data_IF_587147740351
#
_entry.id   IF_587147740351
#
_cell.length_a   1.000
_cell.length_b   1.000
_cell.length_c   1.000
_cell.angle_alpha   90.00
_cell.angle_beta   90.00
_cell.angle_gamma   90.00
#
_symmetry.space_group_name_H-M   'P 1'
#
loop_
_entity.id
_entity.type
_entity.pdbx_description
1 polymer ?
#
# COMPACT_ATOMS: atom_id res chain seq x y z
N UNK A 1 7.20 13.50 3.40
CA UNK A 1 8.37 13.77 3.56
C UNK A 1 8.99 12.66 2.75
N UNK A 2 9.29 11.30 3.11
CA UNK A 2 9.48 10.24 2.18
C UNK A 2 9.73 10.43 0.75
N UNK A 3 8.33 10.35 0.24
CA UNK A 3 8.26 10.71 -0.91
C UNK A 3 8.85 11.90 -1.89
N UNK A 4 9.02 13.32 -0.84
CA UNK A 4 10.13 14.34 -1.38
C UNK A 4 11.03 14.28 -1.48
N UNK A 5 11.78 13.60 -0.61
CA UNK A 5 12.78 12.96 -0.42
C UNK A 5 13.71 12.08 -1.64
N UNK A 6 12.61 11.22 -1.63
CA UNK A 6 13.12 10.10 -2.94
C UNK A 6 13.48 10.47 -4.26
N UNK A 7 12.46 11.78 -4.71
CA UNK A 7 11.86 12.25 -5.90
C UNK A 7 13.55 12.99 -6.02
N UNK A 8 14.00 13.91 -4.97
CA UNK A 8 15.06 14.52 -4.58
C UNK A 8 16.29 14.05 -4.69
N UNK A 9 16.36 12.62 -4.52
CA UNK A 9 18.07 12.08 -4.68
C UNK A 9 17.71 11.51 -5.85
N UNK A 10 16.21 11.16 -7.11
CA UNK A 10 16.43 11.00 -8.15
C UNK A 10 16.31 8.97 -7.80
N UNK A 11 16.08 8.82 -7.52
CA UNK A 11 15.80 7.44 -6.96
C UNK A 11 15.39 6.62 -8.40
N UNK A 12 15.63 5.72 -9.11
CA UNK A 12 15.63 5.08 -9.87
C UNK A 12 14.15 4.08 -9.71
N UNK A 13 14.24 3.58 -8.37
CA UNK A 13 12.80 2.72 -7.69
C UNK A 13 12.70 3.00 -6.41
N UNK A 14 11.74 3.09 -5.54
CA UNK A 14 11.27 3.21 -4.14
C UNK A 14 10.48 2.36 -4.09
N UNK A 15 10.90 1.93 -2.59
CA UNK A 15 9.85 0.92 -1.86
C UNK A 15 9.18 1.42 -0.90
N UNK A 16 8.18 0.97 -0.90
CA UNK A 16 7.13 1.95 -0.15
C UNK A 16 6.71 1.08 0.62
N UNK A 17 7.13 0.94 2.08
CA UNK A 17 6.05 0.14 3.07
C UNK A 17 4.61 0.95 3.69
N UNK A 18 3.91 -0.25 3.65
CA UNK A 18 2.57 0.72 4.21
C UNK A 18 2.20 0.28 5.65
N UNK A 19 2.15 1.66 6.68
CA UNK A 19 2.02 1.72 7.52
C UNK A 19 0.76 1.01 8.29
N UNK A 20 -0.37 1.16 8.21
CA UNK A 20 -1.62 -0.18 8.48
C UNK A 20 -2.64 0.23 7.37
N UNK A 21 -2.54 -1.42 7.56
CA UNK A 21 -3.70 -1.68 6.07
C UNK A 21 -3.40 -1.41 5.20
N UNK A 22 -4.10 -0.68 4.09
CA UNK A 22 -3.65 -0.40 3.05
C UNK A 22 -4.51 0.72 1.92
N UNK A 23 -5.88 0.22 2.06
CA UNK A 23 -6.74 1.08 1.51
C UNK A 23 -6.40 2.73 1.78
N UNK A 24 -6.46 2.97 3.32
CA UNK A 24 -6.55 4.36 4.06
C UNK A 24 -5.66 4.80 3.91
N UNK A 25 -4.46 3.80 4.01
CA UNK A 25 -2.86 4.55 4.27
C UNK A 25 -2.27 5.23 3.61
N UNK A 26 -1.66 6.53 4.54
CA UNK A 26 -1.06 7.82 3.63
C UNK A 26 -0.30 6.95 2.36
N UNK A 27 0.14 6.37 2.54
CA UNK A 27 1.13 5.70 1.26
C UNK A 27 0.38 5.23 -0.02
N UNK A 28 -1.00 5.23 0.15
CA UNK A 28 -1.91 5.11 -0.92
C UNK A 28 -2.14 6.01 -1.71
N UNK A 29 -0.99 7.14 -2.11
CA UNK A 29 -1.71 7.98 -2.81
C UNK A 29 -0.81 8.09 -4.32
N UNK A 30 -0.33 6.80 -4.57
CA UNK A 30 0.49 6.40 -5.84
C UNK A 30 0.07 5.36 -6.51
N UNK A 31 0.19 5.65 -8.04
CA UNK A 31 0.40 4.14 -8.72
C UNK A 31 1.84 3.51 -9.05
N UNK A 32 1.96 2.39 -8.01
CA UNK A 32 3.35 1.67 -8.40
C UNK A 32 3.09 0.76 -9.63
N UNK A 33 4.33 0.44 -9.93
CA UNK A 33 4.53 -0.31 -10.79
C UNK A 33 4.20 -2.18 -10.56
N UNK A 34 4.16 -2.37 -9.24
CA UNK A 34 3.92 -3.75 -8.55
C UNK A 34 3.26 -3.52 -6.51
N UNK A 35 2.78 -3.93 -6.85
CA UNK A 35 1.80 -4.10 -5.06
C UNK A 35 1.80 -5.55 -4.82
N UNK A 36 2.38 -5.79 -3.50
CA UNK A 36 3.01 -6.61 -2.69
C UNK A 36 1.88 -6.65 -1.25
N UNK A 37 1.58 -7.91 -1.15
CA UNK A 37 0.91 -8.11 0.18
C UNK A 37 1.55 -9.60 0.81
N UNK A 38 1.94 -9.14 1.57
CA UNK A 38 2.75 -10.60 2.34
C UNK A 38 2.07 -11.63 3.02
N UNK A 39 1.15 -11.20 4.17
CA UNK A 39 0.66 -12.07 4.93
C UNK A 39 -0.34 -11.28 5.24
N UNK A 40 -1.63 -11.83 5.82
CA UNK A 40 -2.68 -11.52 5.93
C UNK A 40 -3.35 -12.65 7.23
N UNK A 41 -3.52 -11.71 8.40
CA UNK A 41 -3.81 -11.99 9.69
C UNK A 41 -4.20 -11.26 10.41
N UNK A 42 -5.08 -11.57 11.90
CA UNK A 42 -5.72 -10.63 12.60
C UNK A 42 -4.57 -9.59 13.15
N UNK A 43 -4.77 -8.64 12.70
CA UNK A 43 -3.65 -7.00 12.98
C UNK A 43 -4.56 -6.20 13.01
N UNK A 44 -4.34 -5.26 13.77
CA UNK A 44 -4.92 -3.81 13.68
C UNK A 44 -6.61 -3.72 13.57
N UNK A 45 -7.12 -4.67 14.38
CA UNK A 45 -8.87 -5.25 14.23
C UNK A 45 -10.07 -3.62 15.00
N UNK A 46 -9.19 -3.18 16.07
CA UNK A 46 -9.66 -2.26 16.56
C UNK A 46 -10.09 -0.66 15.73
N UNK A 47 -8.73 -0.62 14.01
CA UNK A 47 -9.29 -0.35 13.57
C UNK A 47 -9.68 -0.63 12.04
N UNK A 48 -9.36 -1.36 11.72
CA UNK A 48 -9.73 -2.12 10.22
C UNK A 48 -11.13 -2.57 10.46
N UNK A 49 -11.37 -4.25 11.39
CA UNK A 49 -12.26 -4.08 11.56
C UNK A 49 -11.84 -5.68 12.40
N UNK A 50 -12.68 -6.79 12.93
CA UNK A 50 -12.61 -7.66 13.43
C UNK A 50 -12.50 -8.94 12.51
N UNK A 51 -12.66 -9.42 11.34
CA UNK A 51 -12.76 -10.65 10.61
C UNK A 51 -11.51 -10.27 9.79
N UNK A 52 -10.65 -11.72 9.34
CA UNK A 52 -10.00 -11.65 8.34
C UNK A 52 -10.70 -11.31 7.01
N UNK A 53 -11.58 -11.35 6.59
CA UNK A 53 -11.94 -10.96 5.36
C UNK A 53 -11.91 -8.91 5.40
N UNK A 54 -12.27 -8.70 6.64
CA UNK A 54 -11.82 -6.85 6.72
C UNK A 54 -10.47 -6.60 6.77
N UNK A 55 -9.62 -7.49 7.34
CA UNK A 55 -8.49 -7.09 6.87
C UNK A 55 -7.73 -7.60 5.44
N UNK A 56 -7.83 -8.48 4.74
CA UNK A 56 -8.46 -9.01 3.79
C UNK A 56 -8.38 -7.06 2.54
N UNK A 57 -9.78 -7.08 3.09
CA UNK A 57 -9.86 -5.73 2.18
C UNK A 57 -9.39 -4.67 2.40
N UNK A 58 -9.16 -4.07 3.18
CA UNK A 58 -8.34 -3.41 3.72
C UNK A 58 -6.82 -3.40 2.88
N UNK A 59 -6.01 -4.34 2.93
CA UNK A 59 -4.85 -4.42 2.76
C UNK A 59 -4.85 -4.43 0.97
N UNK A 60 -6.01 -5.10 0.96
CA UNK A 60 -6.16 -4.89 -1.01
C UNK A 60 -6.08 -3.64 -1.57
N UNK A 61 -6.45 -2.63 -0.78
CA UNK A 61 -6.62 -1.30 -1.50
C UNK A 61 -5.13 -1.13 -1.67
N UNK A 62 -4.30 -1.41 -2.05
CA UNK A 62 -3.06 -0.90 -2.43
C UNK A 62 -3.03 -1.68 -3.88
N UNK A 63 -4.05 -2.03 -4.56
CA UNK A 63 -3.88 -3.12 -6.11
C UNK A 63 -4.77 -2.01 -6.47
N UNK A 64 -3.82 -1.47 -7.62
CA UNK A 64 -4.37 -0.43 -8.42
C UNK A 64 -3.95 -1.06 -9.97
N UNK A 65 -4.86 -0.90 -11.31
CA UNK A 65 -4.98 -0.55 -12.41
C UNK A 65 -3.95 -0.51 -12.97
N UNK A 66 -2.85 -1.36 -13.38
CA UNK A 66 -1.82 -0.47 -13.80
C UNK A 66 -2.44 -0.08 -15.40
N UNK A 67 -2.14 1.26 -15.81
CA UNK A 67 -2.20 1.50 -17.05
C UNK A 67 -1.17 1.15 -18.21
N UNK A 68 -1.14 0.53 -18.66
CA UNK A 68 -0.14 -0.48 -19.93
C UNK A 68 -0.05 0.33 -20.78
N UNK A 69 -0.86 1.51 -21.11
CA UNK A 69 -0.99 2.13 -22.47
C UNK A 69 0.92 2.23 -23.18
N UNK A 70 1.13 1.19 -23.68
CA UNK A 70 2.28 1.22 -24.31
C UNK A 70 1.90 1.49 -25.92
#
# INVERSE_FOLDING_TARGET
MAFWIFAKQNCDYAVIEVGIGGEHDKTNVIVPQASIITTIGLDHEKIIGPTMFDIAHEKSGVIKKIDQSY
#
